data_IF_376964046781
#
_entry.id   IF_376964046781
#
_cell.length_a   1.000
_cell.length_b   1.000
_cell.length_c   1.000
_cell.angle_alpha   90.00
_cell.angle_beta   90.00
_cell.angle_gamma   90.00
#
_symmetry.space_group_name_H-M   'P 1'
#
loop_
_entity.id
_entity.type
_entity.pdbx_description
1 polymer ?
#
# COMPACT_ATOMS: atom_id res chain seq x y z
N UNK A 1 -4.01 8.96 -21.22
CA UNK A 1 -4.29 8.78 -19.93
C UNK A 1 -4.80 9.87 -19.27
N UNK A 2 -6.02 10.16 -18.00
CA UNK A 2 -6.37 11.46 -17.66
C UNK A 2 -5.78 11.33 -16.40
N UNK A 3 -4.81 11.96 -15.64
CA UNK A 3 -4.62 12.05 -13.98
C UNK A 3 -5.32 13.34 -13.42
N UNK A 4 -5.83 12.81 -12.68
CA UNK A 4 -6.85 13.86 -11.28
C UNK A 4 -5.67 14.31 -9.61
N UNK A 5 -5.62 14.80 -9.56
CA UNK A 5 -4.82 14.77 -8.32
C UNK A 5 -5.91 15.74 -7.64
N UNK A 6 -6.20 15.08 -6.01
CA UNK A 6 -7.02 15.72 -5.14
C UNK A 6 -6.77 16.20 -3.74
N UNK A 7 -6.85 17.27 -3.26
CA UNK A 7 -7.00 17.50 -1.96
C UNK A 7 -8.02 18.10 -1.28
N UNK A 8 -8.25 18.66 0.00
CA UNK A 8 -9.46 19.31 0.20
C UNK A 8 -9.31 20.69 -0.13
N UNK A 9 -8.70 21.28 0.28
CA UNK A 9 -9.03 23.19 -0.59
C UNK A 9 -8.53 23.39 -2.09
N UNK A 10 -7.91 22.19 -2.47
CA UNK A 10 -7.16 22.56 -3.65
C UNK A 10 -6.17 23.79 -4.23
N UNK A 11 -5.96 24.44 -3.13
CA UNK A 11 -4.80 25.55 -3.09
C UNK A 11 -3.50 25.59 -2.99
N UNK A 12 -2.70 24.02 -2.70
CA UNK A 12 -1.35 23.89 -2.42
C UNK A 12 -1.14 22.85 -3.05
N UNK A 13 -1.41 21.64 -2.21
CA UNK A 13 -1.14 20.18 -2.69
C UNK A 13 -1.33 19.66 -4.23
N UNK A 14 -2.78 20.06 -3.96
CA UNK A 14 -2.88 19.34 -5.32
C UNK A 14 -2.58 20.36 -6.95
N UNK A 15 -2.41 21.33 -6.41
CA UNK A 15 -1.99 22.46 -8.01
C UNK A 15 -0.56 22.31 -7.44
N UNK A 16 0.18 22.19 -7.05
CA UNK A 16 1.65 21.67 -7.35
C UNK A 16 2.13 20.67 -8.18
N UNK A 17 1.49 19.91 -7.46
CA UNK A 17 1.02 18.34 -7.84
C UNK A 17 0.60 18.62 -9.56
N UNK A 18 -0.24 19.57 -10.38
CA UNK A 18 -1.12 19.35 -11.14
C UNK A 18 0.16 20.30 -11.92
N UNK A 19 0.93 21.24 -11.51
CA UNK A 19 2.36 22.11 -12.18
C UNK A 19 2.74 21.34 -12.39
N UNK A 20 3.53 20.05 -11.58
CA UNK A 20 4.73 19.50 -11.20
C UNK A 20 4.53 18.12 -13.02
N UNK A 21 3.23 17.61 -12.45
CA UNK A 21 2.90 16.63 -13.39
C UNK A 21 2.67 17.13 -14.81
N UNK A 22 2.13 17.93 -15.02
CA UNK A 22 2.23 18.78 -16.48
C UNK A 22 3.67 19.18 -17.12
N UNK A 23 4.44 19.30 -16.69
CA UNK A 23 5.86 19.72 -16.72
C UNK A 23 6.46 18.09 -16.99
N UNK A 24 6.18 17.31 -15.95
CA UNK A 24 7.01 15.71 -16.66
C UNK A 24 6.33 15.21 -17.87
N UNK A 25 4.89 15.13 -17.35
CA UNK A 25 4.46 14.69 -18.65
C UNK A 25 3.84 14.97 -19.99
N UNK A 26 4.20 16.00 -19.76
CA UNK A 26 3.85 17.18 -21.12
C UNK A 26 2.74 16.52 -22.32
N UNK A 27 2.68 15.79 -23.39
CA UNK A 27 1.34 15.66 -24.02
C UNK A 27 1.04 13.95 -23.68
N UNK A 28 1.50 13.28 -22.89
CA UNK A 28 1.30 11.81 -22.66
C UNK A 28 0.31 11.78 -21.62
N UNK A 29 -0.21 13.05 -20.82
CA UNK A 29 -1.29 12.41 -20.08
C UNK A 29 -1.64 13.82 -19.92
N UNK A 30 -3.17 14.01 -19.48
CA UNK A 30 -3.71 15.25 -19.47
C UNK A 30 -4.09 15.58 -17.91
N UNK A 31 -3.69 16.51 -17.36
CA UNK A 31 -3.55 16.39 -15.90
C UNK A 31 -4.29 17.84 -15.31
N UNK A 32 -5.20 16.94 -14.81
CA UNK A 32 -6.09 18.10 -13.42
C UNK A 32 -5.70 17.85 -12.33
N UNK A 33 -6.59 19.11 -11.40
CA UNK A 33 -6.71 18.92 -10.01
C UNK A 33 -7.80 19.37 -9.60
N UNK A 34 -8.39 18.93 -7.95
CA UNK A 34 -10.04 19.29 -7.88
C UNK A 34 -9.19 19.16 -5.92
N UNK A 35 -11.05 19.60 -5.70
CA UNK A 35 -10.34 19.67 -4.14
C UNK A 35 -12.27 19.52 -3.71
N UNK A 36 -12.41 18.78 -2.20
CA UNK A 36 -14.09 18.75 -1.82
C UNK A 36 -14.29 20.78 -1.35
N UNK A 37 -13.36 20.99 -0.95
CA UNK A 37 -13.55 22.82 -0.31
C UNK A 37 -12.85 23.60 -1.34
N UNK A 38 -12.93 23.86 -2.60
CA UNK A 38 -11.91 24.56 -3.48
C UNK A 38 -11.75 26.14 -2.82
N UNK A 39 -10.30 26.61 -2.69
CA UNK A 39 -10.28 27.88 -1.95
C UNK A 39 -9.42 28.65 -3.40
N UNK A 40 -8.76 29.45 -3.03
CA UNK A 40 -7.81 30.35 -3.72
C UNK A 40 -6.27 29.45 -3.91
N UNK A 41 -5.64 28.61 -5.07
CA UNK A 41 -4.35 28.73 -5.35
C UNK A 41 -3.06 29.52 -4.49
N UNK A 42 -2.82 28.85 -3.25
CA UNK A 42 -1.86 29.40 -2.34
C UNK A 42 -0.76 30.28 -2.99
N UNK A 43 -0.44 31.57 -2.32
CA UNK A 43 0.41 32.27 -2.91
C UNK A 43 2.05 32.08 -2.68
N UNK A 44 2.74 31.16 -1.81
CA UNK A 44 3.30 30.29 -1.42
C UNK A 44 3.79 29.06 -1.99
N UNK A 45 2.61 28.24 -2.48
CA UNK A 45 2.88 27.23 -3.37
C UNK A 45 3.53 28.06 -5.01
N UNK A 46 2.94 28.94 -5.41
CA UNK A 46 3.42 29.73 -6.69
C UNK A 46 4.68 30.35 -6.51
N UNK A 47 5.34 30.78 -4.96
CA UNK A 47 6.51 31.36 -4.82
C UNK A 47 7.22 29.85 -4.96
N UNK A 48 6.87 29.02 -4.33
CA UNK A 48 8.16 27.41 -4.28
C UNK A 48 7.63 26.66 -5.25
N UNK A 49 7.40 26.45 -6.89
CA UNK A 49 6.50 26.20 -7.77
C UNK A 49 7.88 26.77 -9.28
N UNK A 50 7.32 28.55 -8.44
CA UNK A 50 8.50 29.48 -9.79
C UNK A 50 9.96 28.91 -8.90
N UNK A 51 10.88 28.59 -7.99
CA UNK A 51 12.28 28.41 -7.74
C UNK A 51 12.38 26.76 -8.46
N UNK A 52 11.65 26.28 -8.45
CA UNK A 52 11.43 24.98 -9.86
C UNK A 52 11.13 25.08 -11.30
N UNK A 53 11.01 26.33 -11.46
CA UNK A 53 10.99 26.92 -12.63
C UNK A 53 9.47 26.71 -13.61
N UNK A 54 8.33 26.51 -12.21
CA UNK A 54 7.31 26.22 -13.33
C UNK A 54 6.41 27.02 -12.63
N UNK A 55 5.79 27.80 -13.65
CA UNK A 55 4.49 28.39 -12.76
C UNK A 55 2.96 27.73 -13.10
N UNK A 56 2.44 28.26 -11.87
CA UNK A 56 1.11 27.76 -11.43
C UNK A 56 -0.16 28.83 -11.05
N UNK A 57 0.50 30.21 -11.51
CA UNK A 57 0.09 31.34 -10.87
C UNK A 57 -1.80 31.77 -11.56
N UNK A 58 -1.64 30.74 -13.07
CA UNK A 58 -2.64 30.88 -13.83
C UNK A 58 -3.71 29.96 -13.46
N UNK A 59 -3.40 28.59 -12.52
CA UNK A 59 -4.19 27.41 -12.62
C UNK A 59 -5.12 28.42 -11.46
N UNK A 60 -6.73 27.55 -11.83
CA UNK A 60 -7.72 27.44 -10.42
C UNK A 60 -7.71 26.62 -9.29
N UNK A 61 -8.68 26.83 -8.62
CA UNK A 61 -8.81 25.83 -7.74
C UNK A 61 -10.62 25.08 -8.19
N UNK A 62 -10.47 24.37 -8.52
CA UNK A 62 -11.85 23.22 -8.86
C UNK A 62 -12.44 22.40 -7.55
N UNK A 63 -13.81 22.22 -7.71
CA UNK A 63 -14.50 21.51 -7.07
C UNK A 63 -14.38 20.61 -7.97
N UNK A 64 -14.49 18.90 -6.93
CA UNK A 64 -14.41 17.71 -7.01
C UNK A 64 -15.99 17.48 -7.91
N UNK A 65 -16.61 18.27 -7.67
CA UNK A 65 -18.15 17.71 -8.50
C UNK A 65 -18.30 18.60 -9.68
N UNK A 66 -17.58 19.37 -9.98
CA UNK A 66 -17.29 19.76 -11.17
C UNK A 66 -16.61 18.96 -11.91
N UNK A 67 -16.04 17.53 -11.89
CA UNK A 67 -15.09 16.69 -12.22
C UNK A 67 -15.75 15.78 -12.92
N UNK A 68 -15.57 15.27 -14.45
CA UNK A 68 -16.74 14.18 -15.52
C UNK A 68 -15.49 13.04 -14.74
N UNK A 69 -15.98 12.51 -13.81
CA UNK A 69 -15.27 11.43 -13.33
C UNK A 69 -15.24 10.17 -14.19
N UNK A 70 -16.03 9.89 -15.31
CA UNK A 70 -16.09 8.76 -16.57
C UNK A 70 -15.02 8.87 -17.12
N UNK A 71 -14.27 10.12 -17.24
CA UNK A 71 -13.03 10.51 -18.04
C UNK A 71 -11.94 10.25 -17.20
N UNK A 72 -11.59 10.15 -15.71
CA UNK A 72 -10.31 9.82 -15.21
C UNK A 72 -10.14 8.42 -15.26
N UNK A 73 -9.31 8.15 -15.24
CA UNK A 73 -8.43 7.04 -15.42
C UNK A 73 -7.33 6.68 -14.24
N UNK A 74 -6.76 7.61 -13.67
CA UNK A 74 -6.25 7.57 -12.39
C UNK A 74 -6.49 8.85 -11.52
N UNK A 75 -6.66 8.36 -10.08
CA UNK A 75 -7.12 9.64 -9.11
C UNK A 75 -6.00 9.30 -7.93
N UNK A 76 -5.19 10.39 -7.60
CA UNK A 76 -4.20 10.42 -6.70
C UNK A 76 -4.52 11.53 -5.77
N UNK A 77 -4.94 10.96 -4.31
CA UNK A 77 -5.15 11.75 -2.98
C UNK A 77 -3.91 12.27 -2.59
N UNK A 78 -3.65 13.04 -2.09
CA UNK A 78 -2.82 14.14 -0.97
C UNK A 78 -2.92 14.69 0.16
N UNK A 79 -3.67 14.24 0.44
CA UNK A 79 -4.50 14.57 2.44
C UNK A 79 -3.63 13.42 3.14
N UNK A 80 -3.01 13.75 4.11
CA UNK A 80 -2.27 13.39 5.00
C UNK A 80 -3.43 12.60 6.60
N UNK A 81 -3.77 13.59 6.50
CA UNK A 81 -4.60 13.68 8.17
C UNK A 81 -6.22 14.09 8.01
N UNK A 82 -6.18 15.22 6.82
CA UNK A 82 -7.89 15.38 6.48
C UNK A 82 -9.01 13.95 5.72
N UNK A 83 -9.74 13.88 5.61
CA UNK A 83 -11.02 13.16 4.68
C UNK A 83 -10.45 13.71 3.31
N UNK A 84 -9.87 12.81 2.46
CA UNK A 84 -10.06 13.41 1.12
C UNK A 84 -11.32 13.03 0.64
N UNK A 85 -11.88 13.75 -0.11
CA UNK A 85 -12.96 13.11 -1.23
C UNK A 85 -12.92 11.96 -1.70
N UNK A 86 -13.76 11.70 -1.79
CA UNK A 86 -14.01 10.24 -2.67
C UNK A 86 -14.73 10.21 -3.72
N UNK A 87 -13.78 9.57 -5.16
CA UNK A 87 -14.76 9.44 -6.23
C UNK A 87 -15.34 8.60 -6.43
N UNK A 88 -17.05 8.17 -6.98
CA UNK A 88 -17.57 7.46 -7.10
C UNK A 88 -16.83 6.66 -8.55
N UNK A 89 -16.98 5.16 -8.41
CA UNK A 89 -16.50 4.72 -9.60
C UNK A 89 -15.62 3.50 -9.30
N UNK A 90 -15.31 2.92 -10.39
CA UNK A 90 -14.26 1.75 -10.47
C UNK A 90 -12.32 2.28 -11.09
N UNK A 91 -12.27 3.36 -11.18
CA UNK A 91 -11.11 4.80 -11.15
C UNK A 91 -10.02 3.83 -10.37
N UNK A 92 -8.58 3.66 -10.86
CA UNK A 92 -7.79 3.20 -10.50
C UNK A 92 -7.25 4.27 -9.52
N UNK A 93 -6.77 4.48 -8.13
CA UNK A 93 -6.11 4.73 -7.16
C UNK A 93 -5.12 4.91 -6.51
N UNK A 94 -4.32 6.05 -5.86
CA UNK A 94 -3.17 5.95 -5.49
C UNK A 94 -3.28 7.04 -4.48
N UNK A 95 -2.61 7.10 -3.05
CA UNK A 95 -2.22 7.34 -2.41
C UNK A 95 -1.63 7.88 -1.64
N UNK A 96 -0.84 9.28 -1.96
CA UNK A 96 0.55 10.30 -1.54
C UNK A 96 0.13 10.86 -0.23
N UNK A 97 0.10 10.59 0.62
CA UNK A 97 0.03 11.43 1.88
C UNK A 97 1.51 12.32 2.37
N UNK A 98 0.58 13.88 2.36
CA UNK A 98 1.53 14.90 2.07
C UNK A 98 1.03 15.69 3.46
N UNK A 99 1.69 15.76 4.11
CA UNK A 99 1.25 17.08 5.35
C UNK A 99 0.99 18.40 4.41
N UNK A 100 -0.24 19.02 5.18
CA UNK A 100 -0.71 20.47 4.90
C UNK A 100 0.01 21.36 5.32
N UNK A 101 1.01 21.79 4.24
CA UNK A 101 2.34 22.80 4.42
C UNK A 101 1.71 24.40 4.74
N UNK A 102 0.77 24.06 4.99
CA UNK A 102 -0.35 25.91 5.00
C UNK A 102 -0.75 25.65 6.70
N UNK A 103 -0.71 24.05 7.08
CA UNK A 103 -1.44 23.69 8.30
C UNK A 103 -0.97 24.59 9.65
N UNK A 104 -1.55 25.36 10.55
CA UNK A 104 -0.98 26.51 11.21
C UNK A 104 -0.41 27.72 10.90
N UNK A 105 -0.39 28.23 9.40
CA UNK A 105 0.31 28.95 8.54
C UNK A 105 0.57 30.56 9.38
N UNK A 106 -0.47 30.66 10.49
CA UNK A 106 -0.17 31.85 11.22
C UNK A 106 0.66 31.74 12.51
N UNK A 107 0.83 30.94 12.79
CA UNK A 107 1.90 30.66 13.77
C UNK A 107 3.38 30.50 13.27
N UNK A 108 3.72 30.35 11.82
CA UNK A 108 5.02 30.22 11.64
C UNK A 108 5.77 31.25 10.55
N UNK A 109 7.16 31.67 11.23
CA UNK A 109 8.08 32.49 10.35
C UNK A 109 7.92 32.26 8.87
N UNK A 110 7.91 32.96 7.91
CA UNK A 110 7.93 32.89 6.54
C UNK A 110 8.74 31.83 5.96
N UNK A 111 10.04 31.67 6.88
CA UNK A 111 11.23 31.03 6.07
C UNK A 111 10.67 29.60 6.94
N UNK A 112 9.67 29.15 7.77
CA UNK A 112 9.37 27.95 8.08
C UNK A 112 8.03 27.45 7.04
N UNK A 113 7.49 28.97 6.52
CA UNK A 113 6.76 28.76 6.15
C UNK A 113 6.75 27.65 4.38
N UNK A 114 7.56 28.78 3.75
CA UNK A 114 8.34 28.10 2.59
C UNK A 114 9.19 26.95 2.84
N UNK A 115 9.82 26.44 4.08
CA UNK A 115 10.64 25.08 4.35
C UNK A 115 10.14 23.79 4.28
N UNK A 116 8.13 24.41 4.34
CA UNK A 116 7.41 23.37 4.37
C UNK A 116 6.72 22.83 3.27
N UNK A 117 6.39 23.98 2.48
CA UNK A 117 5.94 23.92 0.79
C UNK A 117 7.03 23.67 0.27
N UNK A 118 8.33 23.45 0.16
CA UNK A 118 9.32 23.05 -0.29
C UNK A 118 9.39 21.92 -0.36
N UNK A 119 9.32 21.42 0.94
CA UNK A 119 9.47 20.45 1.60
C UNK A 119 8.34 19.28 0.67
N UNK A 120 6.93 20.01 0.51
CA UNK A 120 6.03 19.20 0.40
C UNK A 120 6.36 19.02 -1.53
N UNK A 121 6.57 20.33 -2.22
CA UNK A 121 6.95 20.30 -3.37
C UNK A 121 7.87 18.71 -3.98
N UNK A 122 8.95 18.69 -2.95
CA UNK A 122 10.18 17.98 -3.61
C UNK A 122 9.44 16.36 -2.80
N UNK A 123 8.61 16.06 -2.01
CA UNK A 123 7.94 15.05 -1.79
C UNK A 123 6.81 14.79 -3.56
N UNK A 124 6.39 15.92 -3.51
CA UNK A 124 5.06 15.55 -4.76
C UNK A 124 5.82 15.45 -6.05
N UNK A 125 7.05 16.20 -6.35
CA UNK A 125 8.01 15.85 -7.09
C UNK A 125 8.62 14.63 -7.51
N UNK A 126 9.02 14.11 -6.55
CA UNK A 126 9.90 12.69 -6.28
C UNK A 126 8.91 11.49 -7.27
N UNK A 127 7.54 11.78 -6.73
CA UNK A 127 6.48 10.40 -6.91
C UNK A 127 6.11 10.65 -8.43
N UNK A 128 6.15 11.98 -8.69
CA UNK A 128 5.35 12.53 -9.70
C UNK A 128 6.43 11.73 -11.22
N UNK A 129 7.90 12.20 -10.81
CA UNK A 129 9.02 11.52 -11.43
C UNK A 129 9.05 10.06 -11.94
N UNK A 130 8.58 9.53 -10.88
CA UNK A 130 8.45 7.81 -11.22
C UNK A 130 7.86 7.65 -11.48
N UNK A 131 6.11 8.20 -11.34
CA UNK A 131 5.04 8.37 -12.26
C UNK A 131 5.26 8.15 -13.95
N UNK A 132 5.95 9.35 -14.11
CA UNK A 132 6.49 9.66 -15.30
C UNK A 132 7.32 8.76 -15.97
N UNK A 133 8.01 7.74 -15.21
CA UNK A 133 8.64 6.98 -15.61
C UNK A 133 8.05 5.67 -15.59
N UNK A 134 6.92 5.14 -15.64
CA UNK A 134 5.80 4.62 -15.24
C UNK A 134 4.82 4.29 -16.44
N UNK A 135 4.23 5.24 -16.60
CA UNK A 135 3.54 6.13 -17.65
C UNK A 135 4.04 5.34 -19.19
N UNK A 136 5.35 5.17 -19.43
CA UNK A 136 5.44 4.49 -20.44
C UNK A 136 6.18 3.42 -20.77
N UNK A 137 5.71 2.44 -19.05
CA UNK A 137 5.80 1.43 -19.25
C UNK A 137 4.65 0.60 -19.59
N UNK A 138 4.98 0.22 -20.87
CA UNK A 138 4.01 -1.04 -21.73
C UNK A 138 3.74 -1.95 -21.08
N UNK A 139 2.65 -2.85 -21.40
CA UNK A 139 1.72 -3.63 -20.56
C UNK A 139 3.23 -4.58 -20.07
N UNK A 140 3.41 -5.21 -18.40
CA UNK A 140 4.36 -6.12 -18.43
C UNK A 140 4.36 -7.74 -19.24
N UNK A 141 5.05 -8.47 -18.76
CA UNK A 141 4.90 -9.44 -19.26
C UNK A 141 3.08 -10.13 -18.86
N UNK A 142 2.40 -10.23 -19.65
CA UNK A 142 1.37 -11.02 -19.36
C UNK A 142 1.66 -12.53 -18.31
N UNK A 143 1.53 -11.89 -17.14
CA UNK A 143 1.82 -13.15 -16.37
C UNK A 143 0.72 -14.18 -15.52
N UNK A 144 0.71 -15.26 -16.15
CA UNK A 144 -0.05 -16.84 -15.52
C UNK A 144 0.28 -17.12 -14.38
N UNK A 145 1.40 -16.97 -13.77
CA UNK A 145 1.93 -17.09 -12.86
C UNK A 145 3.11 -16.84 -12.17
N UNK A 146 2.95 -16.22 -10.57
CA UNK A 146 3.92 -15.69 -9.70
C UNK A 146 5.10 -17.09 -9.01
N UNK A 147 5.64 -17.19 -9.30
CA UNK A 147 6.86 -18.25 -8.72
C UNK A 147 7.93 -17.57 -7.37
N UNK A 148 7.92 -18.07 -6.79
CA UNK A 148 9.12 -17.54 -5.20
C UNK A 148 9.54 -18.79 -4.68
N UNK A 149 11.02 -18.83 -4.57
CA UNK A 149 11.33 -19.77 -4.01
C UNK A 149 12.02 -19.13 -2.68
N UNK A 150 12.25 -19.95 -1.74
CA UNK A 150 12.73 -20.14 -0.36
C UNK A 150 14.08 -20.93 -0.21
N UNK A 151 14.99 -20.80 0.29
CA UNK A 151 16.02 -21.85 0.91
C UNK A 151 15.59 -22.01 2.05
N UNK A 152 15.88 -23.83 2.97
CA UNK A 152 15.71 -24.00 3.98
C UNK A 152 16.57 -24.49 4.28
N UNK A 153 16.59 -24.83 5.63
CA UNK A 153 17.73 -25.86 6.68
C UNK A 153 17.13 -27.60 6.53
N UNK A 154 15.82 -27.19 6.97
CA UNK A 154 15.42 -28.90 7.04
C UNK A 154 14.02 -29.02 5.77
N UNK A 155 14.24 -29.67 4.59
CA UNK A 155 13.01 -29.41 4.19
C UNK A 155 12.33 -30.51 4.07
N UNK A 156 12.09 -31.86 5.09
CA UNK A 156 11.24 -32.29 5.69
C UNK A 156 10.05 -31.37 6.08
N UNK A 157 10.90 -30.59 7.05
CA UNK A 157 9.70 -30.26 8.48
C UNK A 157 9.59 -28.76 7.38
N UNK A 158 10.16 -28.15 6.80
CA UNK A 158 9.08 -26.81 5.81
C UNK A 158 8.60 -27.85 5.10
N UNK A 159 8.80 -29.20 4.22
CA UNK A 159 7.26 -29.43 3.12
C UNK A 159 6.14 -29.77 4.22
N UNK A 160 6.23 -29.82 5.62
CA UNK A 160 5.01 -30.57 6.67
C UNK A 160 4.21 -29.31 6.90
N UNK A 161 4.98 -28.17 7.19
CA UNK A 161 4.79 -26.68 7.08
C UNK A 161 4.06 -26.02 5.98
N UNK A 162 4.96 -26.23 5.01
CA UNK A 162 3.99 -25.38 3.43
C UNK A 162 3.12 -26.10 2.90
N UNK A 163 3.35 -27.66 3.05
CA UNK A 163 2.03 -28.04 2.64
C UNK A 163 0.65 -27.99 3.49
N UNK A 164 0.68 -27.51 4.59
CA UNK A 164 -0.62 -27.35 5.49
C UNK A 164 -0.62 -25.25 5.09
N UNK A 165 -0.06 -24.54 5.07
CA UNK A 165 -0.05 -23.14 4.76
C UNK A 165 -0.60 -22.72 3.80
N UNK A 166 -0.45 -23.32 2.36
CA UNK A 166 -0.63 -23.52 1.10
C UNK A 166 -2.10 -24.30 0.28
N UNK A 167 -2.05 -25.15 1.83
CA UNK A 167 -3.54 -26.37 1.64
C UNK A 167 -3.23 -26.98 0.35
N UNK A 168 -2.04 -27.45 0.01
CA UNK A 168 -1.66 -28.64 -1.35
C UNK A 168 -0.55 -29.26 -1.03
N UNK A 169 -0.70 -30.04 -1.37
CA UNK A 169 0.82 -31.44 -1.56
C UNK A 169 1.65 -30.84 -2.43
N UNK A 170 3.14 -31.04 -2.55
CA UNK A 170 4.09 -30.58 -2.71
C UNK A 170 4.10 -31.30 -4.61
N UNK A 171 3.80 -31.09 -5.40
CA UNK A 171 3.68 -31.52 -6.71
C UNK A 171 4.96 -32.63 -7.34
N UNK A 172 6.16 -32.11 -6.98
CA UNK A 172 7.60 -32.86 -6.73
C UNK A 172 8.27 -32.26 -5.38
N UNK A 173 8.53 -33.84 -5.39
CA UNK A 173 9.80 -33.33 -3.89
C UNK A 173 11.16 -34.36 -4.03
N UNK A 174 11.92 -33.99 -3.65
CA UNK A 174 13.50 -34.48 -3.75
C UNK A 174 13.94 -34.21 -2.59
N UNK A 175 15.70 -35.00 -2.57
CA UNK A 175 16.34 -34.65 -1.46
C UNK A 175 16.65 -33.16 -1.61
N UNK A 176 16.55 -32.38 -2.37
CA UNK A 176 17.41 -31.02 -2.33
C UNK A 176 16.02 -30.00 -2.69
N UNK A 177 14.91 -30.47 -3.48
CA UNK A 177 13.87 -29.32 -3.12
C UNK A 177 12.43 -29.87 -3.28
N UNK A 178 11.27 -29.49 -3.07
CA UNK A 178 9.90 -29.17 -3.60
C UNK A 178 9.44 -28.16 -4.06
N UNK A 179 8.26 -28.28 -5.23
CA UNK A 179 7.88 -27.61 -5.83
C UNK A 179 5.85 -27.69 -5.32
N UNK A 180 5.33 -26.45 -5.07
CA UNK A 180 4.38 -26.13 -4.75
C UNK A 180 3.49 -26.00 -5.95
N UNK A 181 2.35 -26.39 -6.32
CA UNK A 181 1.59 -25.33 -7.38
C UNK A 181 0.25 -24.82 -6.96
N UNK A 182 -0.32 -23.80 -7.03
CA UNK A 182 -1.50 -23.85 -7.01
C UNK A 182 -2.38 -22.62 -7.94
N UNK A 183 -2.85 -23.70 -8.55
CA UNK A 183 -3.22 -22.35 -10.00
C UNK A 183 -4.12 -21.54 -9.87
N UNK A 184 -5.12 -21.80 -8.94
CA UNK A 184 -5.82 -20.89 -8.47
C UNK A 184 -5.43 -19.64 -7.45
N UNK A 185 -4.32 -19.32 -7.05
CA UNK A 185 -3.52 -18.29 -6.62
C UNK A 185 -2.36 -17.93 -7.52
N UNK A 186 -2.63 -18.81 -8.72
CA UNK A 186 -1.26 -18.26 -9.76
C UNK A 186 -0.01 -18.24 -9.15
N UNK A 187 0.38 -19.27 -8.19
CA UNK A 187 1.87 -19.37 -7.54
C UNK A 187 1.81 -21.27 -7.67
N UNK A 188 3.56 -20.95 -8.05
CA UNK A 188 4.78 -21.43 -8.19
C UNK A 188 5.71 -21.59 -7.44
N UNK A 189 5.56 -22.34 -5.96
CA UNK A 189 6.04 -22.00 -4.88
C UNK A 189 7.66 -22.94 -4.69
N UNK A 190 8.94 -23.02 -4.27
CA UNK A 190 9.67 -23.49 -4.09
C UNK A 190 10.42 -23.75 -3.00
N UNK A 191 10.25 -24.86 -2.28
CA UNK A 191 11.55 -24.61 -1.16
C UNK A 191 12.35 -25.41 -1.44
N UNK A 192 13.82 -25.55 -1.55
CA UNK A 192 14.97 -25.64 -1.74
C UNK A 192 15.64 -25.72 -0.36
N UNK A 193 16.93 -26.60 -0.26
CA UNK A 193 17.66 -26.84 0.43
C UNK A 193 19.28 -25.41 0.54
N UNK A 194 18.89 -25.31 2.01
CA UNK A 194 20.26 -24.17 2.00
C UNK A 194 21.97 -25.11 1.41
N UNK A 195 22.16 -26.07 1.21
CA UNK A 195 23.34 -26.32 0.70
C UNK A 195 24.82 -25.36 1.29
N UNK A 196 24.50 -25.79 2.43
CA UNK A 196 25.75 -24.93 3.32
C UNK A 196 25.48 -23.26 3.29
N UNK A 197 24.65 -22.69 2.66
CA UNK A 197 24.23 -21.18 2.43
C UNK A 197 23.69 -20.48 3.67
N UNK A 198 24.24 -19.52 4.29
CA UNK A 198 23.85 -18.54 4.98
C UNK A 198 21.77 -18.05 4.73
N UNK A 199 21.02 -18.45 5.96
CA UNK A 199 19.75 -18.06 4.78
C UNK A 199 19.63 -16.97 5.89
N UNK A 200 19.47 -15.52 5.00
CA UNK A 200 18.83 -14.20 4.77
C UNK A 200 17.89 -13.95 5.52
N UNK A 201 17.36 -13.58 6.56
CA UNK A 201 15.93 -13.52 6.98
C UNK A 201 15.98 -11.80 7.09
N UNK A 202 16.88 -11.19 6.75
CA UNK A 202 16.61 -9.69 7.28
C UNK A 202 15.78 -8.96 5.72
N UNK A 203 16.16 -9.65 5.12
CA UNK A 203 15.86 -9.43 3.79
C UNK A 203 14.46 -9.27 2.93
N UNK A 204 14.01 -10.83 4.34
CA UNK A 204 12.00 -11.10 3.62
C UNK A 204 11.67 -11.14 4.61
N UNK A 205 10.93 -9.34 5.08
CA UNK A 205 10.27 -8.87 6.08
C UNK A 205 9.20 -10.42 6.51
N UNK A 206 8.33 -10.30 5.32
CA UNK A 206 7.20 -11.80 5.92
C UNK A 206 6.70 -12.41 4.51
N UNK A 207 6.57 -13.10 4.42
CA UNK A 207 5.22 -14.11 3.63
C UNK A 207 3.61 -13.71 3.89
N UNK A 208 2.91 -13.31 2.87
CA UNK A 208 1.28 -13.09 3.13
C UNK A 208 0.69 -13.79 2.56
N UNK A 209 0.19 -14.57 3.34
CA UNK A 209 -1.61 -15.48 2.78
C UNK A 209 -2.96 -15.31 3.41
N UNK A 210 -3.94 -14.18 2.54
CA UNK A 210 -5.05 -13.60 2.31
C UNK A 210 -5.70 -14.99 2.31
N UNK A 211 -6.88 -14.49 3.56
CA UNK A 211 -8.10 -16.08 3.62
C UNK A 211 -8.98 -14.78 3.46
N UNK A 212 -10.05 -15.45 3.58
CA UNK A 212 -11.56 -15.27 3.15
C UNK A 212 -11.84 -14.19 4.21
N UNK A 213 -12.19 -14.53 5.12
CA UNK A 213 -12.74 -13.86 6.50
C UNK A 213 -11.98 -13.92 8.22
N UNK A 214 -12.57 -13.14 9.38
CA UNK A 214 -12.16 -13.14 10.33
C UNK A 214 -12.18 -14.68 11.02
N UNK A 215 -13.26 -15.83 10.43
CA UNK A 215 -13.50 -17.27 11.24
C UNK A 215 -11.92 -17.82 10.06
N UNK A 216 -11.77 -17.54 9.00
CA UNK A 216 -10.77 -18.35 8.68
C UNK A 216 -9.45 -17.92 9.28
N UNK A 217 -9.21 -17.08 9.54
CA UNK A 217 -7.80 -16.87 10.20
C UNK A 217 -8.04 -17.24 11.68
N UNK A 218 -9.03 -17.42 12.79
CA UNK A 218 -8.91 -17.94 13.51
C UNK A 218 -9.33 -19.51 13.57
N UNK A 219 -9.59 -20.32 12.20
CA UNK A 219 -9.42 -21.48 12.16
C UNK A 219 -8.15 -21.80 11.80
N UNK A 220 -7.62 -20.88 10.80
CA UNK A 220 -5.86 -21.28 10.75
C UNK A 220 -5.09 -20.94 11.79
N UNK A 221 -5.49 -20.25 12.74
CA UNK A 221 -4.83 -20.39 14.13
C UNK A 221 -4.61 -21.75 15.10
N UNK A 222 -5.68 -22.17 15.01
CA UNK A 222 -6.29 -23.83 15.22
C UNK A 222 -5.31 -25.04 14.64
N UNK A 223 -5.40 -24.63 13.58
CA UNK A 223 -5.01 -25.56 12.87
C UNK A 223 -3.17 -25.81 12.74
N UNK A 224 -2.85 -24.26 13.09
CA UNK A 224 -1.38 -24.04 13.08
C UNK A 224 -1.21 -24.53 14.71
N UNK A 225 -1.66 -24.02 15.40
CA UNK A 225 -1.12 -25.43 17.13
C UNK A 225 -1.30 -26.71 17.04
N UNK A 226 -2.23 -27.21 16.13
CA UNK A 226 -2.42 -28.56 16.05
C UNK A 226 -1.33 -29.07 15.43
N UNK A 227 -0.39 -28.75 13.94
CA UNK A 227 0.36 -28.44 13.51
C UNK A 227 1.89 -28.51 14.34
N UNK A 228 1.86 -28.32 15.59
CA UNK A 228 2.84 -27.54 16.46
C UNK A 228 3.79 -26.48 15.68
N UNK A 229 3.09 -25.61 15.07
CA UNK A 229 3.69 -24.29 14.10
C UNK A 229 3.83 -23.19 15.50
N UNK A 230 5.29 -22.75 15.35
CA UNK A 230 5.27 -21.39 16.39
C UNK A 230 4.03 -20.36 15.84
N UNK A 231 3.46 -19.83 16.88
CA UNK A 231 3.13 -18.88 17.06
C UNK A 231 3.72 -17.44 17.22
N UNK A 232 4.30 -16.37 16.79
CA UNK A 232 4.44 -15.11 17.01
C UNK A 232 3.49 -13.93 17.49
N UNK A 233 2.41 -14.04 16.73
CA UNK A 233 1.24 -13.26 17.61
C UNK A 233 0.26 -13.85 17.38
N UNK A 234 -0.61 -13.80 18.20
CA UNK A 234 -2.01 -14.68 18.10
C UNK A 234 -3.09 -13.65 17.37
N UNK A 235 -4.19 -15.15 17.08
CA UNK A 235 -5.06 -13.98 16.39
C UNK A 235 -5.53 -12.57 17.01
N UNK A 236 -5.81 -11.63 16.30
CA UNK A 236 -6.15 -9.94 16.77
C UNK A 236 -6.48 -9.41 15.07
N UNK A 237 -8.04 -8.73 15.76
CA UNK A 237 -7.46 -7.15 14.81
C UNK A 237 -6.85 -6.21 14.58
N UNK A 238 -6.29 -5.71 13.82
CA UNK A 238 -5.01 -4.34 14.26
C UNK A 238 -5.95 -3.36 13.09
N UNK A 239 -5.85 -1.99 13.62
CA UNK A 239 -6.66 -1.09 13.42
C UNK A 239 -5.43 0.22 12.70
N UNK A 240 -4.49 0.05 13.59
CA UNK A 240 -3.19 0.82 12.77
C UNK A 240 -2.92 0.44 12.01
N UNK A 241 -2.64 1.74 10.84
CA UNK A 241 -1.85 1.62 9.28
C UNK A 241 -3.21 0.80 8.39
N UNK A 242 -3.25 -0.33 8.19
CA UNK A 242 -3.73 -1.00 7.22
C UNK A 242 -4.63 -1.86 8.12
N UNK A 243 -6.14 -1.62 8.15
CA UNK A 243 -6.47 -2.39 9.11
C UNK A 243 -7.27 -4.01 8.56
N UNK A 244 -6.60 -4.74 9.29
CA UNK A 244 -7.05 -6.34 9.13
C UNK A 244 -6.79 -7.19 10.49
N UNK A 245 -7.82 -8.39 9.95
CA UNK A 245 -7.72 -9.52 10.95
C UNK A 245 -6.61 -10.55 10.78
N UNK A 246 -5.35 -10.53 11.78
CA UNK A 246 -4.03 -11.12 11.66
C UNK A 246 -3.88 -12.13 12.50
N UNK A 247 -2.62 -13.54 11.73
CA UNK A 247 -2.25 -14.22 12.87
C UNK A 247 -0.99 -14.39 12.29
N UNK A 248 0.17 -14.56 13.22
CA UNK A 248 1.77 -14.62 12.89
C UNK A 248 1.88 -15.41 13.63
N UNK A 249 2.90 -16.16 12.22
CA UNK A 249 3.75 -17.38 12.72
C UNK A 249 5.23 -17.24 12.12
N UNK A 250 5.94 -18.36 12.80
CA UNK A 250 6.92 -18.43 12.18
C UNK A 250 7.39 -20.16 11.12
N UNK A 251 7.93 -20.13 10.12
CA UNK A 251 8.18 -21.73 9.46
C UNK A 251 9.15 -22.10 10.21
N UNK A 252 9.42 -23.21 10.19
CA UNK A 252 10.40 -24.32 10.70
C UNK A 252 12.33 -23.44 10.74
N UNK A 253 12.48 -22.62 9.68
CA UNK A 253 13.58 -21.54 9.76
C UNK A 253 13.86 -20.25 10.21
N UNK A 254 12.29 -19.64 11.09
CA UNK A 254 12.14 -18.68 11.60
C UNK A 254 11.54 -17.63 10.33
N UNK A 255 11.21 -17.71 8.95
CA UNK A 255 10.57 -16.86 8.25
C UNK A 255 8.74 -16.56 9.21
N UNK A 256 8.55 -15.38 8.91
CA UNK A 256 7.52 -14.46 9.62
C UNK A 256 6.73 -15.00 8.51
N UNK A 257 5.52 -15.44 9.04
CA UNK A 257 4.47 -15.70 8.25
C UNK A 257 3.23 -14.90 8.88
N UNK A 258 2.43 -14.41 7.87
CA UNK A 258 1.00 -13.52 7.97
C UNK A 258 0.07 -14.42 7.25
N UNK A 259 -1.45 -14.35 8.30
CA UNK A 259 -2.34 -15.04 7.76
C UNK A 259 -3.51 -13.73 7.77
N UNK A 260 -3.56 -13.57 7.04
CA UNK A 260 -4.59 -12.02 7.24
C UNK A 260 -6.23 -12.37 6.46
N UNK A 261 -7.19 -11.64 6.93
CA UNK A 261 -8.15 -11.30 6.52
C UNK A 261 -8.55 -9.23 6.43
N UNK A 262 -8.89 -9.26 4.82
CA UNK A 262 -9.55 -7.12 5.43
C UNK A 262 -10.76 -7.54 5.79
N UNK A 263 -11.04 -6.21 6.94
CA UNK A 263 -11.92 -6.51 7.73
C UNK A 263 -13.25 -5.72 6.03
N UNK A 264 -14.92 -6.07 6.59
CA UNK A 264 -15.56 -5.65 5.81
C UNK A 264 -16.20 -4.35 5.94
N UNK A 265 -16.67 -3.36 5.54
CA UNK A 265 -17.27 -2.17 5.60
C UNK A 265 -18.08 -1.81 7.13
N UNK A 266 -18.99 -3.04 7.56
CA UNK A 266 -19.22 -3.26 8.54
C UNK A 266 -18.05 -3.42 9.88
N UNK A 267 -17.84 -4.22 9.69
CA UNK A 267 -16.35 -3.42 11.16
C UNK A 267 -15.38 -3.03 11.25
N UNK A 268 -15.33 -2.18 9.76
CA UNK A 268 -14.68 -0.91 9.50
C UNK A 268 -15.21 0.13 10.69
N UNK A 269 -16.14 -0.21 10.14
CA UNK A 269 -17.16 1.00 11.31
C UNK A 269 -17.37 0.79 12.92
N UNK A 270 -17.16 -0.20 13.19
CA UNK A 270 -16.74 -0.45 14.78
C UNK A 270 -15.40 -0.26 15.20
N UNK A 271 -14.45 0.60 14.26
CA UNK A 271 -13.30 0.68 15.08
C UNK A 271 -13.42 1.44 15.91
N UNK A 272 -12.79 1.29 17.24
CA UNK A 272 -12.39 1.60 18.43
C UNK A 272 -11.23 3.01 17.95
N UNK A 273 -11.74 3.68 19.05
CA UNK A 273 -11.43 5.21 19.38
C UNK A 273 -10.08 5.02 19.52
N UNK A 274 -9.65 4.05 20.71
CA UNK A 274 -7.80 4.09 21.06
C UNK A 274 -7.09 3.26 20.18
N UNK A 275 -7.81 2.60 19.40
CA UNK A 275 -7.23 1.84 18.17
C UNK A 275 -6.25 0.64 18.69
N UNK A 276 -6.43 0.56 19.83
CA UNK A 276 -5.91 -0.75 20.39
C UNK A 276 -6.22 -2.14 19.96
N UNK A 277 -5.64 -2.98 19.44
CA UNK A 277 -5.68 -4.69 18.81
C UNK A 277 -6.46 -4.96 19.53
N UNK A 278 -7.28 -5.79 19.11
CA UNK A 278 -8.77 -6.59 19.29
C UNK A 278 -7.81 -7.89 19.40
N UNK A 279 -7.82 -9.04 20.11
CA UNK A 279 -7.97 -9.98 20.21
C UNK A 279 -8.97 -11.06 19.81
N UNK A 280 -8.84 -12.15 18.97
CA UNK A 280 -10.04 -12.87 18.67
C UNK A 280 -10.37 -14.64 18.92
N UNK A 281 -9.40 -14.37 19.78
CA UNK A 281 -9.66 -15.70 20.59
C UNK A 281 -9.61 -15.30 21.95
N UNK A 282 -10.62 -15.46 22.64
CA UNK A 282 -10.89 -15.25 24.43
C UNK A 282 -10.25 -16.60 25.39
N UNK A 283 -9.78 -17.58 24.73
CA UNK A 283 -9.72 -18.64 25.55
C UNK A 283 -7.74 -18.93 25.32
N UNK A 284 -7.21 -17.92 26.70
CA UNK A 284 -5.75 -18.27 26.97
C UNK A 284 -5.88 -17.57 28.54
N UNK A 285 -6.59 -18.25 29.57
CA UNK A 285 -6.45 -18.78 31.11
C UNK A 285 -5.41 -19.81 31.13
#
# INVERSE_FOLDING_TARGET
>A
MNILFLCVANSARSQMAEGLARAVFGDRAIVSSAGSAPSQVNPVAVEVMTESGIDISSQQSTSVSEIDTSSVDLVITLCAEEVCPILPGNVKRLHWPIADPASNAPSLTGDELLGRFRTARDQIKARVDILGSLIDVSEGPASEEFHTSLRVNGLAESVKFYAWLLNTWPKEWTHRYAIFIRPDLGLNFVLMVADGKHLHQDTLYHLGIGVNDKNAVIDSYHRARKLGAHIEKLPRTTWKGTPLHELWLKDPDGTLIEIYARLTEAEMSDKPADENPEYLTLELT
#
